data_IF_783110161649
#
_entry.id   IF_783110161649
#
_cell.length_a   1.000
_cell.length_b   1.000
_cell.length_c   1.000
_cell.angle_alpha   90.00
_cell.angle_beta   90.00
_cell.angle_gamma   90.00
#
_symmetry.space_group_name_H-M   'P 1'
#
loop_
_entity.id
_entity.type
_entity.pdbx_description
1 polymer ?
#
# COMPACT_ATOMS: atom_id res chain seq x y z
N UNK A 1 -90.20 11.27 9.44
CA UNK A 1 -90.50 10.29 10.29
C UNK A 1 -90.64 8.75 10.16
N UNK A 2 -90.47 8.61 11.17
CA UNK A 2 -90.14 7.29 11.11
C UNK A 2 -88.86 6.46 11.96
N UNK A 3 -89.17 6.66 13.13
CA UNK A 3 -88.15 5.88 14.14
C UNK A 3 -88.02 4.43 14.84
N UNK A 4 -86.76 4.32 14.92
CA UNK A 4 -87.80 2.56 16.07
C UNK A 4 -86.42 1.60 15.43
N UNK A 5 -85.49 1.17 16.04
CA UNK A 5 -85.36 0.09 16.91
C UNK A 5 -83.85 -0.04 17.03
N UNK A 6 -83.33 -0.15 18.26
CA UNK A 6 -82.39 -0.72 19.17
C UNK A 6 -81.91 -2.23 19.25
N UNK A 7 -81.22 -3.15 19.01
CA UNK A 7 -80.43 -3.83 19.81
C UNK A 7 -79.28 -4.63 18.99
N UNK A 8 -78.41 -5.66 19.80
CA UNK A 8 -76.78 -5.13 19.06
C UNK A 8 -76.33 -7.38 19.20
N UNK A 9 -74.88 -7.55 18.36
CA UNK A 9 -74.29 -8.60 18.58
C UNK A 9 -73.39 -8.04 18.76
N UNK A 10 -72.87 -8.94 19.71
CA UNK A 10 -71.21 -8.30 19.83
C UNK A 10 -69.76 -9.66 19.12
N UNK A 11 -68.76 -9.30 19.91
CA UNK A 11 -67.83 -10.55 19.38
C UNK A 11 -67.10 -10.77 18.44
N UNK A 12 -66.06 -10.28 18.11
CA UNK A 12 -64.30 -11.06 18.18
C UNK A 12 -63.60 -10.32 16.90
N UNK A 13 -62.52 -9.66 17.49
CA UNK A 13 -61.56 -9.58 16.49
C UNK A 13 -60.33 -11.10 16.37
N UNK A 14 -60.70 -11.15 14.98
CA UNK A 14 -59.98 -11.98 14.76
C UNK A 14 -58.03 -11.56 14.10
N UNK A 15 -57.42 -12.20 14.26
CA UNK A 15 -55.73 -11.89 13.84
C UNK A 15 -55.37 -11.46 12.64
N UNK A 16 -54.78 -10.42 13.00
CA UNK A 16 -53.84 -10.19 11.47
C UNK A 16 -53.43 -11.38 10.62
N UNK A 17 -53.51 -12.01 9.76
CA UNK A 17 -53.00 -12.56 8.87
C UNK A 17 -51.32 -12.06 8.18
N UNK A 18 -50.25 -12.38 8.51
CA UNK A 18 -48.75 -12.23 7.52
C UNK A 18 -49.05 -13.26 6.47
N UNK A 19 -49.19 -13.06 5.11
CA UNK A 19 -48.90 -13.74 4.18
C UNK A 19 -47.60 -13.75 3.90
N UNK A 20 -46.67 -14.49 4.33
CA UNK A 20 -45.87 -15.77 3.80
C UNK A 20 -45.29 -14.93 2.22
N UNK A 21 -44.32 -15.34 1.97
CA UNK A 21 -43.52 -15.88 0.77
C UNK A 21 -42.08 -15.04 1.11
N UNK A 22 -41.11 -16.06 1.06
CA UNK A 22 -40.70 -17.37 0.05
C UNK A 22 -39.38 -17.91 0.95
N UNK A 23 -39.52 -18.97 0.67
CA UNK A 23 -38.11 -19.72 -0.51
C UNK A 23 -37.16 -20.16 1.22
N UNK A 24 -37.27 -21.49 1.87
CA UNK A 24 -36.37 -22.23 1.94
C UNK A 24 -34.82 -22.48 1.16
N UNK A 25 -33.70 -23.72 1.25
CA UNK A 25 -33.49 -23.53 2.49
C UNK A 25 -31.64 -23.69 2.19
N UNK A 26 -30.77 -24.84 2.81
CA UNK A 26 -29.58 -24.38 3.76
C UNK A 26 -28.41 -24.65 2.58
N UNK A 27 -27.71 -23.69 2.38
CA UNK A 27 -26.19 -24.02 1.77
C UNK A 27 -24.96 -24.92 2.74
N UNK A 28 -24.77 -25.72 2.76
CA UNK A 28 -23.65 -26.92 2.68
C UNK A 28 -22.84 -26.03 2.11
N UNK A 29 -21.90 -25.69 2.34
CA UNK A 29 -20.35 -25.54 1.25
C UNK A 29 -19.82 -26.66 1.46
N UNK A 30 -19.81 -27.39 1.16
CA UNK A 30 -18.86 -28.56 1.02
C UNK A 30 -17.69 -27.68 0.41
N UNK A 31 -16.72 -28.60 0.73
CA UNK A 31 -14.94 -28.98 0.11
C UNK A 31 -14.95 -28.46 -1.29
N UNK A 32 -13.85 -27.52 -1.58
CA UNK A 32 -13.71 -27.21 -3.06
C UNK A 32 -11.77 -27.47 -2.92
N UNK A 33 -11.45 -28.46 -3.33
CA UNK A 33 -10.63 -29.37 -4.26
C UNK A 33 -9.29 -27.87 -3.95
N UNK A 34 -8.07 -28.09 -3.37
CA UNK A 34 -6.74 -27.45 -3.56
C UNK A 34 -6.62 -27.59 -5.09
N UNK A 35 -6.64 -26.01 -5.48
CA UNK A 35 -5.99 -25.40 -6.40
C UNK A 35 -4.47 -25.64 -6.24
N UNK A 36 -3.61 -26.33 -6.75
CA UNK A 36 -2.54 -26.03 -6.67
C UNK A 36 -1.78 -25.29 -7.85
N UNK A 37 -2.03 -24.09 -7.90
CA UNK A 37 -1.59 -23.14 -8.51
C UNK A 37 -0.28 -23.05 -8.60
N UNK A 38 0.89 -24.02 -8.71
CA UNK A 38 2.19 -23.73 -8.91
C UNK A 38 2.65 -22.62 -9.48
N UNK A 39 2.39 -21.05 -9.03
CA UNK A 39 3.44 -20.46 -9.38
C UNK A 39 4.53 -20.21 -8.28
N UNK A 40 5.76 -21.13 -9.13
CA UNK A 40 6.97 -21.28 -8.70
C UNK A 40 7.58 -19.66 -8.78
N UNK A 41 7.32 -19.58 -7.37
CA UNK A 41 7.77 -18.37 -6.87
C UNK A 41 9.50 -18.62 -7.10
N UNK A 42 10.24 -17.99 -8.05
CA UNK A 42 11.60 -17.91 -7.58
C UNK A 42 11.84 -17.28 -6.45
N UNK A 43 12.44 -17.30 -5.53
CA UNK A 43 13.00 -16.74 -4.38
C UNK A 43 13.71 -15.91 -5.22
N UNK A 44 13.53 -14.37 -5.55
CA UNK A 44 14.68 -13.24 -5.85
C UNK A 44 16.00 -13.48 -4.87
N UNK A 45 17.00 -13.95 -5.44
CA UNK A 45 18.26 -13.79 -4.58
C UNK A 45 18.10 -12.05 -3.71
N UNK A 46 18.00 -11.96 -2.55
CA UNK A 46 18.02 -10.82 -2.30
C UNK A 46 19.36 -11.00 -1.59
N UNK A 47 20.25 -10.60 -2.40
CA UNK A 47 21.29 -10.05 -1.45
C UNK A 47 21.17 -8.53 -0.37
N UNK A 48 21.04 -9.36 0.46
CA UNK A 48 20.76 -8.32 2.10
C UNK A 48 22.36 -7.49 1.94
N UNK A 49 21.81 -6.91 0.69
CA UNK A 49 22.84 -5.64 2.00
C UNK A 49 21.90 -5.14 2.99
N UNK A 50 22.91 -5.33 3.42
CA UNK A 50 22.20 -5.25 5.42
C UNK A 50 23.18 -3.48 5.60
N UNK A 51 21.79 -2.93 5.27
CA UNK A 51 21.50 -1.59 5.41
C UNK A 51 21.63 -1.11 7.13
N UNK A 52 22.84 -1.04 7.38
CA UNK A 52 23.11 -0.18 8.85
C UNK A 52 22.90 1.10 8.75
N UNK A 53 21.87 1.64 9.07
CA UNK A 53 22.37 2.89 9.56
C UNK A 53 23.88 3.54 9.58
N UNK A 54 23.98 4.21 8.61
CA UNK A 54 25.53 4.73 8.60
C UNK A 54 25.46 5.93 10.48
N UNK A 55 26.93 5.64 11.36
CA UNK A 55 26.60 5.89 12.51
C UNK A 55 26.66 7.74 11.91
N UNK A 56 25.74 8.47 12.78
CA UNK A 56 25.88 10.05 12.58
C UNK A 56 27.27 10.48 12.66
N UNK A 57 28.03 11.00 11.47
CA UNK A 57 29.24 11.88 12.14
C UNK A 57 28.98 12.90 12.91
N UNK A 58 29.52 12.75 14.01
CA UNK A 58 29.53 13.53 15.57
C UNK A 58 30.43 14.97 14.61
N UNK A 59 29.89 16.09 15.30
CA UNK A 59 30.41 17.43 15.32
C UNK A 59 31.70 17.77 15.25
N UNK A 60 32.76 17.79 14.68
CA UNK A 60 34.04 18.35 15.08
C UNK A 60 34.46 19.28 15.85
N UNK A 61 35.48 20.44 16.84
CA UNK A 61 35.23 21.34 17.34
C UNK A 61 35.72 22.59 16.00
N UNK A 62 35.64 23.36 15.83
CA UNK A 62 35.80 24.15 14.75
C UNK A 62 37.48 24.70 15.35
N UNK A 63 37.99 24.61 15.33
CA UNK A 63 39.78 25.18 15.48
C UNK A 63 40.23 25.90 14.82
N UNK A 64 39.97 27.43 15.52
CA UNK A 64 40.36 28.55 14.67
C UNK A 64 41.68 28.75 14.15
N UNK A 65 42.19 28.92 13.09
CA UNK A 65 43.59 29.29 12.31
C UNK A 65 43.62 30.18 11.60
N UNK A 66 44.16 31.04 11.66
CA UNK A 66 44.12 32.00 10.60
C UNK A 66 44.81 31.88 9.22
N UNK A 67 44.45 32.54 8.02
CA UNK A 67 44.81 33.26 7.01
C UNK A 67 45.89 32.62 6.50
N UNK A 68 46.20 31.82 5.05
CA UNK A 68 46.97 31.70 4.10
C UNK A 68 46.63 31.64 2.58
N UNK A 69 46.47 33.05 1.93
CA UNK A 69 45.91 33.12 0.49
C UNK A 69 46.38 31.41 -0.24
N UNK A 70 46.10 30.73 -0.53
CA UNK A 70 46.17 30.15 -1.83
C UNK A 70 45.25 30.56 -3.07
N UNK A 71 45.57 30.24 -4.34
CA UNK A 71 44.56 29.96 -5.18
C UNK A 71 44.23 28.74 -5.62
N UNK A 72 42.64 28.49 -4.94
CA UNK A 72 42.13 27.41 -5.23
C UNK A 72 41.65 27.17 -6.75
N UNK A 73 41.96 26.29 -7.28
CA UNK A 73 40.80 26.03 -8.80
C UNK A 73 40.16 25.15 -7.79
N UNK A 74 39.26 26.41 -8.16
CA UNK A 74 37.42 25.51 -7.68
C UNK A 74 37.44 24.98 -9.00
N UNK A 75 37.85 23.26 -8.94
CA UNK A 75 36.68 22.44 -9.66
C UNK A 75 35.45 22.50 -9.32
N UNK A 76 34.65 23.27 -10.11
CA UNK A 76 33.15 23.55 -10.14
C UNK A 76 32.70 21.71 -10.14
N UNK A 77 32.89 20.80 -9.04
CA UNK A 77 32.72 19.48 -9.30
C UNK A 77 30.72 19.63 -9.61
N UNK A 78 31.31 19.44 -11.02
CA UNK A 78 29.73 19.37 -12.19
C UNK A 78 28.88 18.22 -11.28
N UNK A 79 27.48 18.87 -10.62
CA UNK A 79 26.65 18.19 -10.02
C UNK A 79 25.95 17.17 -11.02
N UNK A 80 26.79 15.89 -11.05
CA UNK A 80 25.98 14.74 -11.45
C UNK A 80 24.56 14.97 -11.87
N UNK A 81 23.69 15.10 -13.24
CA UNK A 81 22.70 15.68 -13.26
C UNK A 81 22.05 13.97 -12.67
N UNK A 82 21.10 14.25 -11.35
CA UNK A 82 20.24 13.45 -10.65
C UNK A 82 18.78 12.78 -11.52
N UNK A 83 19.29 11.88 -12.39
CA UNK A 83 18.48 11.21 -12.86
C UNK A 83 17.23 10.89 -12.26
N UNK A 84 16.29 11.67 -13.19
CA UNK A 84 14.44 11.52 -12.80
C UNK A 84 14.35 10.00 -13.19
N UNK A 85 14.20 9.25 -11.83
CA UNK A 85 13.66 7.95 -11.91
C UNK A 85 11.88 7.78 -12.07
N UNK A 86 11.53 7.71 -13.44
CA UNK A 86 10.25 7.46 -13.83
C UNK A 86 9.86 6.18 -14.15
N UNK A 87 8.31 5.81 -13.87
CA UNK A 87 7.62 4.67 -14.04
C UNK A 87 7.52 4.60 -16.00
N UNK A 88 7.47 3.24 -16.57
CA UNK A 88 6.89 2.91 -17.71
C UNK A 88 5.47 3.43 -17.85
N UNK A 89 5.39 4.65 -19.09
CA UNK A 89 3.93 4.77 -19.28
C UNK A 89 3.45 3.90 -19.73
N UNK A 90 3.51 2.74 -19.41
CA UNK A 90 2.92 1.94 -20.40
C UNK A 90 2.04 1.69 -18.56
N UNK A 91 2.34 1.66 -17.54
CA UNK A 91 1.71 1.55 -16.34
C UNK A 91 0.98 2.42 -15.76
N UNK A 92 0.53 3.29 -16.60
CA UNK A 92 -0.41 4.69 -16.37
C UNK A 92 -1.88 4.04 -16.70
N UNK A 93 -1.96 3.08 -17.52
CA UNK A 93 -3.07 2.42 -17.74
C UNK A 93 -4.02 2.69 -16.98
N UNK A 94 -5.51 2.05 -16.84
CA UNK A 94 -6.33 1.71 -15.29
C UNK A 94 -5.86 0.13 -15.41
N UNK A 95 -5.90 -0.03 -16.35
CA UNK A 95 -5.49 -2.11 -16.35
C UNK A 95 -4.19 -2.19 -15.66
N UNK A 96 -3.38 -1.31 -16.17
CA UNK A 96 -1.91 -2.21 -15.80
C UNK A 96 -1.63 -1.50 -14.83
N UNK A 97 -1.84 -0.20 -14.19
CA UNK A 97 -1.76 0.43 -12.73
C UNK A 97 -2.80 -0.17 -11.58
N UNK A 98 -3.91 -0.94 -12.09
CA UNK A 98 -3.97 -1.40 -10.82
C UNK A 98 -3.54 -3.24 -10.67
N UNK A 99 -2.98 -3.79 -11.87
CA UNK A 99 -1.75 -4.90 -11.73
C UNK A 99 -0.76 -4.64 -11.03
N UNK A 100 0.14 -3.45 -11.35
CA UNK A 100 1.07 -3.33 -10.73
C UNK A 100 1.17 -2.84 -9.06
N UNK A 101 -0.06 -2.01 -8.97
CA UNK A 101 -0.40 -2.08 -7.22
C UNK A 101 -0.94 -3.00 -6.63
N UNK A 102 -1.45 -4.06 -7.10
CA UNK A 102 -1.81 -5.16 -6.29
C UNK A 102 -0.49 -6.47 -6.32
N UNK A 103 0.16 -5.85 -7.44
CA UNK A 103 1.72 -6.91 -7.28
C UNK A 103 1.95 -6.22 -6.00
N UNK A 104 2.32 -4.71 -5.86
CA UNK A 104 3.32 -4.48 -5.01
C UNK A 104 2.64 -4.18 -3.72
N UNK A 105 1.01 -4.73 -3.37
CA UNK A 105 0.42 -4.82 -2.15
C UNK A 105 0.86 -6.14 -2.04
N UNK A 106 0.65 -7.13 -2.28
CA UNK A 106 1.50 -8.33 -2.38
C UNK A 106 2.99 -8.74 -1.73
N UNK A 107 3.40 -8.16 -2.46
CA UNK A 107 5.33 -8.05 -2.58
C UNK A 107 5.73 -7.52 -1.48
N UNK A 108 5.02 -6.22 -1.19
CA UNK A 108 5.73 -5.11 -0.07
C UNK A 108 4.99 -5.83 1.42
N UNK A 109 3.50 -6.66 1.66
CA UNK A 109 3.66 -7.14 3.10
C UNK A 109 4.35 -8.13 2.87
N UNK A 110 4.76 -8.91 1.98
CA UNK A 110 5.69 -9.88 2.25
C UNK A 110 7.16 -9.64 2.90
N UNK A 111 7.45 -8.80 1.69
CA UNK A 111 9.01 -8.18 2.06
C UNK A 111 8.96 -7.48 4.00
N UNK A 112 8.10 -6.88 4.08
CA UNK A 112 7.89 -6.32 5.63
C UNK A 112 7.71 -7.61 7.04
N UNK A 113 6.98 -8.66 6.16
CA UNK A 113 7.32 -9.74 7.46
C UNK A 113 8.56 -10.69 7.26
N UNK A 114 8.98 -10.97 5.93
CA UNK A 114 10.58 -10.97 6.24
C UNK A 114 11.83 -10.10 6.96
N UNK A 115 11.26 -8.95 6.84
CA UNK A 115 12.19 -7.92 7.18
C UNK A 115 12.42 -7.55 9.09
N UNK A 116 10.81 -7.61 9.34
CA UNK A 116 10.81 -6.74 10.78
C UNK A 116 10.16 -7.69 11.59
N UNK A 117 9.40 -9.06 11.15
CA UNK A 117 8.56 -9.71 11.55
C UNK A 117 7.13 -9.99 11.34
N UNK A 118 6.01 -10.70 10.88
CA UNK A 118 4.92 -10.46 10.63
C UNK A 118 3.96 -9.81 11.93
N UNK A 119 2.97 -8.64 11.23
CA UNK A 119 2.31 -7.86 12.02
C UNK A 119 1.12 -7.53 11.58
N UNK A 120 0.08 -7.27 12.09
CA UNK A 120 -0.91 -6.64 11.43
C UNK A 120 -0.92 -5.24 10.99
N UNK A 121 0.08 -4.52 11.41
CA UNK A 121 0.04 -3.52 10.81
C UNK A 121 0.64 -3.48 9.26
N UNK A 122 1.74 -4.75 9.19
CA UNK A 122 2.29 -4.88 7.94
C UNK A 122 1.16 -5.03 6.53
N UNK A 123 -0.26 -5.72 6.84
CA UNK A 123 -1.29 -5.79 6.18
C UNK A 123 -1.72 -4.38 5.87
N UNK A 124 -1.90 -3.42 6.87
CA UNK A 124 -2.44 -1.96 6.40
C UNK A 124 -1.13 -1.73 5.54
N UNK A 125 0.04 -1.59 6.24
CA UNK A 125 0.96 -0.64 5.56
C UNK A 125 0.54 -1.05 3.81
N UNK A 126 1.05 -2.26 3.63
CA UNK A 126 0.78 -2.93 2.17
C UNK A 126 -0.44 -2.64 1.06
N UNK A 127 -1.77 -2.50 2.04
CA UNK A 127 -2.92 -1.82 1.51
C UNK A 127 -2.79 -0.39 1.01
N UNK A 128 -2.61 0.53 2.24
CA UNK A 128 -2.53 1.37 2.00
C UNK A 128 -1.40 2.04 0.97
N UNK A 129 -0.12 1.73 0.86
CA UNK A 129 1.04 2.10 -0.30
C UNK A 129 0.60 1.45 -1.57
N UNK A 130 -0.25 0.18 -2.21
CA UNK A 130 -0.84 -0.21 -3.15
C UNK A 130 -1.49 0.75 -3.55
N UNK A 131 -2.59 1.17 -2.40
CA UNK A 131 -3.96 2.38 -3.12
C UNK A 131 -3.24 3.53 -3.52
N UNK A 132 -2.29 4.26 -2.26
CA UNK A 132 -1.47 5.18 -2.84
C UNK A 132 -0.74 5.47 -4.05
N UNK A 133 -0.11 4.38 -4.48
CA UNK A 133 0.37 3.88 -5.42
C UNK A 133 -0.52 4.09 -6.78
N UNK A 134 -1.45 3.11 -6.83
CA UNK A 134 -2.53 3.32 -7.77
C UNK A 134 -3.19 4.27 -7.72
N UNK A 135 -3.73 5.16 -7.29
CA UNK A 135 -3.90 6.58 -6.95
C UNK A 135 -3.11 7.65 -7.63
N UNK A 136 -1.53 7.56 -7.43
CA UNK A 136 -0.48 8.51 -8.03
C UNK A 136 -0.85 7.57 -9.88
N UNK A 137 -0.56 6.78 -10.36
CA UNK A 137 -0.80 6.25 -11.51
C UNK A 137 -2.08 6.70 -12.37
N UNK A 138 -2.98 6.85 -11.79
CA UNK A 138 -3.77 7.65 -11.89
C UNK A 138 -4.20 8.94 -12.57
N UNK A 139 -3.61 9.56 -11.84
CA UNK A 139 -2.95 11.07 -11.94
C UNK A 139 -1.78 11.64 -12.31
N UNK A 140 -1.67 10.10 -13.36
CA UNK A 140 -0.87 10.11 -14.20
C UNK A 140 1.21 10.77 -13.75
N UNK A 141 1.05 10.18 -12.35
CA UNK A 141 2.18 10.42 -11.74
C UNK A 141 3.14 9.75 -11.84
N UNK A 142 4.23 10.22 -13.01
CA UNK A 142 5.10 9.07 -13.52
C UNK A 142 6.40 9.11 -12.65
N UNK A 143 7.06 10.46 -11.86
CA UNK A 143 8.27 10.24 -10.99
C UNK A 143 8.00 9.61 -10.00
N UNK A 144 8.61 8.64 -9.74
CA UNK A 144 9.16 8.04 -8.34
C UNK A 144 9.32 8.72 -7.19
N UNK A 145 9.88 9.95 -6.98
CA UNK A 145 10.16 10.55 -5.92
C UNK A 145 8.80 11.33 -5.64
N UNK A 146 7.91 11.90 -6.17
CA UNK A 146 6.65 12.55 -5.87
C UNK A 146 5.96 11.53 -5.47
N UNK A 147 5.70 10.02 -6.23
CA UNK A 147 5.20 9.18 -5.23
C UNK A 147 5.37 8.40 -4.35
N UNK A 148 6.57 8.89 -3.79
CA UNK A 148 7.13 8.33 -2.49
C UNK A 148 6.82 9.18 -1.81
N UNK A 149 6.97 10.84 -2.00
CA UNK A 149 6.49 11.09 -1.36
C UNK A 149 4.58 11.61 -0.50
N UNK A 150 3.84 11.42 -1.89
CA UNK A 150 2.73 10.87 -1.24
C UNK A 150 2.43 9.73 -1.11
N UNK A 151 2.91 8.75 -1.18
CA UNK A 151 3.05 7.23 -0.14
C UNK A 151 3.25 7.38 0.98
N UNK A 152 4.47 8.44 1.34
CA UNK A 152 5.14 8.33 3.01
C UNK A 152 3.58 9.32 3.55
N UNK A 153 3.07 10.37 2.44
CA UNK A 153 2.23 10.88 3.73
C UNK A 153 1.07 10.42 3.89
N UNK A 154 0.80 9.22 2.95
CA UNK A 154 -0.34 8.62 3.08
C UNK A 154 -0.60 7.34 4.00
N UNK A 155 1.20 6.91 4.26
CA UNK A 155 1.31 6.10 5.48
C UNK A 155 1.23 6.79 6.61
N UNK A 156 0.79 7.94 6.76
CA UNK A 156 1.35 8.84 8.18
C UNK A 156 -0.41 8.12 8.74
N UNK A 157 -1.37 7.57 7.91
CA UNK A 157 -2.23 6.83 8.27
C UNK A 157 -2.20 5.57 9.21
N UNK A 158 -1.39 5.24 9.27
CA UNK A 158 -1.30 3.98 9.74
C UNK A 158 -0.82 4.02 11.02
N UNK A 159 -0.85 3.26 12.06
CA UNK A 159 -0.79 3.46 13.40
C UNK A 159 0.70 2.19 13.02
N UNK A 160 2.11 2.14 14.05
CA UNK A 160 3.36 1.94 13.57
C UNK A 160 3.66 2.15 15.45
N UNK A 161 2.84 1.99 16.46
CA UNK A 161 3.03 2.04 17.79
C UNK A 161 3.94 1.30 18.11
N UNK A 162 3.26 -0.16 17.97
CA UNK A 162 4.28 -1.50 18.51
C UNK A 162 4.87 -1.73 17.24
N UNK A 163 5.31 -1.00 15.96
CA UNK A 163 6.50 -1.52 15.42
C UNK A 163 7.51 -1.02 15.00
N UNK A 164 8.73 -1.47 14.73
CA UNK A 164 9.93 -0.90 14.56
C UNK A 164 10.35 -0.29 13.40
N UNK A 165 9.14 -0.18 12.57
CA UNK A 165 9.43 0.74 11.23
C UNK A 165 8.43 1.99 11.18
N UNK A 166 8.80 2.96 10.17
CA UNK A 166 7.73 4.32 9.79
C UNK A 166 7.09 3.92 8.65
N UNK A 167 6.22 5.14 8.69
CA UNK A 167 5.75 5.39 7.16
C UNK A 167 6.89 5.82 6.20
N UNK A 168 7.86 6.17 6.58
CA UNK A 168 9.36 6.65 5.29
C UNK A 168 10.13 5.92 4.65
N UNK A 169 10.04 4.68 6.30
CA UNK A 169 10.73 3.61 5.72
C UNK A 169 10.12 2.89 5.14
N UNK A 170 8.73 2.14 5.06
CA UNK A 170 8.12 1.74 4.53
C UNK A 170 7.63 2.06 2.98
N UNK A 171 7.80 3.33 2.69
CA UNK A 171 7.40 4.21 1.27
C UNK A 171 8.65 3.50 0.79
N UNK A 172 9.56 3.91 1.15
CA UNK A 172 10.78 3.77 0.93
C UNK A 172 11.08 2.14 0.04
N UNK A 173 10.76 1.18 1.10
CA UNK A 173 10.84 -0.30 0.49
C UNK A 173 9.98 -0.47 -0.69
N UNK A 174 8.93 0.28 -0.43
CA UNK A 174 8.13 0.33 -1.56
C UNK A 174 8.11 0.70 -3.24
N UNK A 175 8.96 1.86 -3.15
CA UNK A 175 9.57 2.62 -4.18
C UNK A 175 10.61 1.67 -4.85
N UNK A 176 11.56 0.88 -3.78
CA UNK A 176 12.63 0.36 -4.03
C UNK A 176 12.12 -1.42 -4.87
N UNK A 177 11.16 -1.89 -4.11
CA UNK A 177 10.35 -3.07 -4.87
C UNK A 177 10.11 -2.45 -6.73
N UNK A 178 9.30 -1.18 -6.58
CA UNK A 178 8.89 -0.82 -7.72
C UNK A 178 10.00 -0.44 -9.09
N UNK A 179 11.49 -0.18 -8.62
CA UNK A 179 12.32 -0.15 -9.27
C UNK A 179 12.97 -1.45 -9.86
N UNK A 180 12.85 -2.26 -8.54
CA UNK A 180 13.34 -3.70 -8.92
C UNK A 180 12.38 -4.16 -9.93
N UNK A 181 10.81 -4.43 -10.12
CA UNK A 181 10.09 -4.94 -10.99
C UNK A 181 10.30 -4.25 -12.66
N UNK A 182 10.74 -2.80 -12.55
CA UNK A 182 11.28 -2.09 -13.75
C UNK A 182 12.33 -2.32 -13.76
N UNK A 183 13.58 -2.93 -13.36
CA UNK A 183 14.82 -3.60 -14.26
C UNK A 183 14.33 -4.65 -14.41
N UNK A 184 13.71 -5.82 -14.10
CA UNK A 184 12.89 -7.29 -14.61
C UNK A 184 12.40 -6.97 -15.59
N UNK A 185 11.49 -6.09 -15.87
CA UNK A 185 11.54 -6.08 -17.61
C UNK A 185 12.02 -5.17 -18.61
N UNK A 186 13.07 -4.76 -18.19
CA UNK A 186 13.76 -3.75 -19.12
C UNK A 186 15.13 -4.96 -19.83
N UNK A 187 15.54 -6.08 -18.72
CA UNK A 187 16.37 -6.73 -19.18
C UNK A 187 15.72 -8.13 -20.12
N UNK A 188 14.54 -8.19 -20.70
CA UNK A 188 13.80 -9.19 -21.22
C UNK A 188 14.24 -9.05 -22.60
#
# INVERSE_FOLDING_TARGET
MGCLILHPIGITPTPVEDPSLLSSPPTKFASASKLRSGVVYRKPQFHTHRWLCAPNPQPRPLRLAASAAGPRDEEEAEEAPVQELRVPEAWLTPSNALQESEWLRVTLHKWLDDEYCPEAANVEISKVAARSYYESLMEQQSDLGEILLKMAKDLETVSFQESFHGAFSSANAAIHLVTLRMNSMAGR
#
